data_IF_318840158167
#
_entry.id   IF_318840158167
#
_cell.length_a   1.000
_cell.length_b   1.000
_cell.length_c   1.000
_cell.angle_alpha   90.00
_cell.angle_beta   90.00
_cell.angle_gamma   90.00
#
_symmetry.space_group_name_H-M   'P 1'
#
loop_
_entity.id
_entity.type
_entity.pdbx_description
1 polymer ?
#
# COMPACT_ATOMS: atom_id res chain seq x y z
N UNK A 1 -15.53 -13.73 12.52
CA UNK A 1 -15.51 -13.81 11.09
C UNK A 1 -15.02 -12.91 10.65
N UNK A 2 -15.15 -11.62 11.27
CA UNK A 2 -15.34 -9.96 10.68
C UNK A 2 -13.76 -9.50 9.81
N UNK A 3 -13.25 -10.03 10.72
CA UNK A 3 -11.60 -9.99 10.11
C UNK A 3 -11.02 -10.94 8.92
N UNK A 4 -11.41 -11.73 8.98
CA UNK A 4 -11.42 -13.02 7.96
C UNK A 4 -11.99 -12.06 6.76
N UNK A 5 -13.11 -11.05 7.04
CA UNK A 5 -13.76 -10.68 5.48
C UNK A 5 -13.19 -9.66 5.26
N UNK A 6 -12.56 -8.74 6.22
CA UNK A 6 -11.83 -7.61 5.61
C UNK A 6 -10.41 -7.90 5.31
N UNK A 7 -9.97 -9.18 5.21
CA UNK A 7 -8.55 -9.73 4.45
C UNK A 7 -9.04 -10.06 3.34
N UNK A 8 -9.90 -10.81 3.01
CA UNK A 8 -10.24 -11.25 2.00
C UNK A 8 -11.21 -9.86 1.02
N UNK A 9 -11.58 -8.66 1.63
CA UNK A 9 -11.69 -7.75 0.71
C UNK A 9 -10.71 -6.61 -0.05
N UNK A 10 -9.55 -6.68 1.40
CA UNK A 10 -8.22 -6.20 0.75
C UNK A 10 -7.54 -7.35 -0.34
N UNK A 11 -7.64 -8.49 -0.36
CA UNK A 11 -7.16 -9.03 -1.57
C UNK A 11 -7.75 -8.97 -2.44
N UNK A 12 -9.28 -8.97 -2.55
CA UNK A 12 -9.92 -8.92 -4.46
C UNK A 12 -9.60 -7.46 -4.56
N UNK A 13 -9.53 -6.64 -3.44
CA UNK A 13 -8.84 -5.00 -4.36
C UNK A 13 -7.44 -5.14 -4.58
N UNK A 14 -6.40 -6.04 -4.40
CA UNK A 14 -5.42 -6.29 -4.39
C UNK A 14 -5.60 -7.03 -6.42
N UNK A 15 -6.31 -7.98 -6.53
CA UNK A 15 -6.45 -8.27 -7.74
C UNK A 15 -6.87 -7.34 -9.06
N UNK A 16 -8.39 -6.98 -8.25
CA UNK A 16 -9.13 -5.71 -9.05
C UNK A 16 -7.99 -4.70 -9.41
N UNK A 17 -6.94 -4.33 -8.66
CA UNK A 17 -5.93 -3.36 -8.97
C UNK A 17 -5.09 -4.15 -10.13
N UNK A 18 -4.35 -5.22 -9.59
CA UNK A 18 -3.49 -6.20 -11.09
C UNK A 18 -3.85 -6.35 -11.92
N UNK A 19 -5.59 -6.55 -11.90
CA UNK A 19 -6.31 -7.12 -13.61
C UNK A 19 -6.46 -5.37 -13.99
N UNK A 20 -6.93 -4.60 -13.40
CA UNK A 20 -7.20 -3.17 -14.38
C UNK A 20 -6.30 -2.27 -14.57
N UNK A 21 -4.84 -1.99 -13.55
CA UNK A 21 -3.88 -1.20 -13.58
C UNK A 21 -2.97 -1.66 -14.06
N UNK A 22 -2.91 -3.27 -14.40
CA UNK A 22 -1.85 -4.25 -14.82
C UNK A 22 -0.88 -4.22 -13.23
N UNK A 23 -0.28 -5.58 -13.33
CA UNK A 23 0.31 -6.23 -12.49
C UNK A 23 2.08 -5.51 -11.63
N UNK A 24 2.50 -4.77 -12.76
CA UNK A 24 3.69 -3.90 -13.20
C UNK A 24 3.40 -2.39 -12.28
N UNK A 25 1.92 -2.39 -12.44
CA UNK A 25 1.92 -0.70 -12.15
C UNK A 25 1.88 -0.07 -10.97
N UNK A 26 3.14 1.04 -10.72
CA UNK A 26 3.60 1.56 -9.85
C UNK A 26 2.61 2.30 -9.31
N UNK A 27 2.91 1.91 -7.42
CA UNK A 27 2.33 2.41 -6.12
C UNK A 27 1.91 4.60 -6.83
N UNK A 28 3.43 4.73 -7.05
CA UNK A 28 3.74 6.36 -7.27
C UNK A 28 2.69 6.93 -8.09
N UNK A 29 2.24 6.27 -9.32
CA UNK A 29 1.91 6.78 -10.76
C UNK A 29 0.00 6.44 -10.22
N UNK A 30 -0.18 5.46 -9.24
CA UNK A 30 -1.30 5.53 -8.30
C UNK A 30 -1.64 6.51 -8.04
N UNK A 31 -0.60 6.34 -6.79
CA UNK A 31 -0.95 7.69 -5.78
C UNK A 31 -1.26 9.01 -6.48
N UNK A 32 0.22 9.21 -7.38
CA UNK A 32 -0.54 10.75 -8.24
C UNK A 32 -1.81 10.47 -9.17
N UNK A 33 -1.90 9.62 -9.48
CA UNK A 33 -3.41 9.93 -10.50
C UNK A 33 -4.32 10.10 -9.52
N UNK A 34 -4.09 9.72 -8.19
CA UNK A 34 -5.47 10.11 -7.38
C UNK A 34 -5.50 11.61 -6.81
N UNK A 35 -4.01 12.08 -6.36
CA UNK A 35 -3.84 13.19 -5.60
C UNK A 35 -2.43 13.77 -5.85
N UNK A 36 -2.06 14.57 -7.12
CA UNK A 36 -0.68 14.63 -7.17
C UNK A 36 -0.22 15.94 -6.40
N UNK A 37 -1.40 16.77 -5.84
CA UNK A 37 -0.62 17.75 -4.61
C UNK A 37 -0.32 17.45 -3.28
N UNK A 38 -1.10 15.80 -3.11
CA UNK A 38 -0.63 15.26 -1.97
C UNK A 38 0.44 14.90 -1.68
N UNK A 39 0.70 14.08 -3.22
CA UNK A 39 2.53 13.26 -3.02
C UNK A 39 3.57 14.59 -3.22
N UNK A 40 3.14 15.38 -3.98
CA UNK A 40 4.26 16.87 -4.31
C UNK A 40 4.34 17.54 -2.37
N UNK A 41 3.42 17.92 -1.77
CA UNK A 41 3.07 18.16 -0.40
C UNK A 41 4.08 17.25 0.36
N UNK A 42 3.93 15.71 0.31
CA UNK A 42 4.51 14.82 0.92
C UNK A 42 6.14 14.33 1.18
N UNK A 43 6.54 14.82 -0.72
CA UNK A 43 8.08 14.94 -1.00
C UNK A 43 8.60 16.30 -0.27
N UNK A 44 7.99 17.24 -0.90
CA UNK A 44 8.59 18.99 -0.38
C UNK A 44 8.71 18.66 1.49
N UNK A 45 7.68 18.14 2.16
CA UNK A 45 7.35 18.42 3.21
C UNK A 45 9.05 17.29 3.79
N UNK A 46 9.43 16.30 3.31
CA UNK A 46 10.16 15.25 3.13
C UNK A 46 11.86 15.97 3.22
N UNK A 47 11.70 16.84 1.85
CA UNK A 47 12.54 16.86 1.72
C UNK A 47 13.08 18.66 2.12
N UNK A 48 12.32 19.29 3.04
CA UNK A 48 12.32 20.44 3.87
C UNK A 48 12.81 20.01 5.18
N UNK A 49 12.05 18.86 5.93
CA UNK A 49 12.25 18.65 7.41
C UNK A 49 12.77 17.40 7.99
N UNK A 50 13.08 16.77 7.14
CA UNK A 50 13.64 15.43 7.24
C UNK A 50 15.45 15.40 6.50
N UNK A 51 15.68 14.39 5.63
CA UNK A 51 16.51 15.18 4.63
C UNK A 51 16.06 14.65 3.34
N UNK A 52 16.73 15.29 2.37
CA UNK A 52 16.69 14.82 0.48
C UNK A 52 16.78 13.40 0.45
N UNK A 53 17.68 12.71 0.81
CA UNK A 53 17.97 11.26 0.51
C UNK A 53 17.04 10.15 1.47
N UNK A 54 16.44 10.63 2.74
CA UNK A 54 15.20 9.93 2.83
C UNK A 54 14.08 9.92 1.43
N UNK A 55 13.86 10.94 0.86
CA UNK A 55 12.81 10.48 -0.14
C UNK A 55 13.26 9.70 -1.02
N UNK A 56 14.49 9.83 -1.86
CA UNK A 56 14.96 9.06 -2.87
C UNK A 56 15.34 7.67 -2.56
N UNK A 57 15.80 7.59 -1.19
CA UNK A 57 16.33 6.15 -0.36
C UNK A 57 14.92 5.17 0.18
N UNK A 58 14.34 5.86 0.43
CA UNK A 58 13.24 4.96 1.31
C UNK A 58 12.18 5.49 0.31
N UNK A 59 11.45 6.69 0.18
CA UNK A 59 10.41 6.49 -0.08
C UNK A 59 10.27 6.48 -2.01
N UNK A 60 10.81 6.91 -2.65
CA UNK A 60 11.17 6.32 -4.23
C UNK A 60 10.67 4.92 -4.14
N UNK A 61 11.53 4.07 -3.83
CA UNK A 61 11.77 2.26 -3.80
C UNK A 61 9.98 1.88 -3.53
N UNK A 62 9.84 2.17 -2.53
CA UNK A 62 8.06 2.11 -1.77
C UNK A 62 7.38 2.20 -3.11
N UNK A 63 7.51 3.46 -3.53
CA UNK A 63 6.28 4.07 -4.70
C UNK A 63 6.65 3.34 -5.52
N UNK A 64 7.77 3.00 -6.17
CA UNK A 64 8.11 2.27 -7.47
C UNK A 64 8.02 0.36 -7.03
N UNK A 65 6.81 0.18 -6.11
CA UNK A 65 6.56 -0.83 -5.90
C UNK A 65 5.25 -1.23 -6.70
N UNK A 66 4.91 -2.40 -6.88
CA UNK A 66 3.29 -2.85 -7.54
C UNK A 66 2.23 -2.14 -6.46
N UNK A 67 1.45 -1.21 -7.74
CA UNK A 67 0.08 -0.45 -6.65
C UNK A 67 -0.96 -1.23 -5.39
N UNK A 68 -0.37 -3.32 -6.03
CA UNK A 68 -1.60 -3.72 -5.44
C UNK A 68 -0.62 -4.58 -4.41
N UNK A 69 0.39 -4.69 -4.28
CA UNK A 69 0.87 -4.62 -3.03
C UNK A 69 0.77 -4.17 -1.54
N UNK A 70 0.27 -3.02 -1.63
CA UNK A 70 -0.17 -2.52 -0.29
C UNK A 70 -1.38 -3.27 -0.14
N UNK A 71 -2.58 -3.37 -0.49
CA UNK A 71 -3.82 -3.87 -0.45
C UNK A 71 -3.64 -5.88 0.18
N UNK A 72 -2.71 -6.03 -0.57
CA UNK A 72 -2.28 -7.49 0.01
C UNK A 72 -1.47 -7.48 1.27
N UNK A 73 -0.49 -6.65 1.58
CA UNK A 73 -0.18 -6.85 2.86
C UNK A 73 -0.68 -6.25 4.09
N UNK A 74 -1.78 -5.51 3.77
CA UNK A 74 -3.02 -5.43 4.21
C UNK A 74 -3.89 -6.57 4.89
N UNK A 75 -4.22 -7.29 3.89
CA UNK A 75 -5.22 -8.55 3.61
C UNK A 75 -4.23 -9.32 4.75
N UNK A 76 -3.27 -9.91 4.45
CA UNK A 76 -2.41 -10.47 5.33
C UNK A 76 -2.13 -10.17 6.68
N UNK A 77 -1.90 -9.01 7.15
CA UNK A 77 -2.01 -8.43 8.35
C UNK A 77 -3.18 -8.86 9.00
N UNK A 78 -4.18 -8.44 8.50
CA UNK A 78 -5.50 -8.89 9.13
C UNK A 78 -5.38 -10.30 8.78
N UNK A 79 -5.49 -11.30 8.44
CA UNK A 79 -5.30 -12.71 7.88
C UNK A 79 -5.05 -13.46 9.19
N UNK A 80 -3.34 -12.77 9.63
CA UNK A 80 -2.70 -13.08 10.75
C UNK A 80 -3.49 -12.67 11.85
N UNK A 81 -3.77 -11.65 11.95
CA UNK A 81 -4.48 -11.11 13.05
C UNK A 81 -5.72 -11.97 13.50
N UNK A 82 -6.97 -12.86 12.50
CA UNK A 82 -7.60 -13.41 12.38
C UNK A 82 -7.25 -14.94 13.22
N UNK A 83 -6.39 -15.36 12.73
CA UNK A 83 -5.59 -17.00 12.57
C UNK A 83 -5.41 -16.43 14.05
N UNK A 84 -4.22 -15.75 14.27
CA UNK A 84 -3.63 -15.80 16.19
C UNK A 84 -4.75 -15.50 17.40
N UNK A 85 -6.15 -15.28 16.89
CA UNK A 85 -7.39 -15.30 17.90
C UNK A 85 -8.13 -16.38 17.57
N UNK A 86 -8.11 -16.86 16.73
CA UNK A 86 -8.77 -18.48 16.57
C UNK A 86 -8.11 -19.37 17.21
N UNK A 87 -7.00 -19.39 17.65
CA UNK A 87 -6.08 -20.60 18.35
C UNK A 87 -6.16 -20.15 19.80
N UNK A 88 -6.91 -19.23 20.49
CA UNK A 88 -7.05 -18.70 21.71
C UNK A 88 -8.53 -19.08 22.52
N UNK A 89 -9.21 -19.40 21.79
CA UNK A 89 -10.43 -19.99 22.87
C UNK A 89 -10.70 -21.20 22.04
#
# INVERSE_FOLDING_TARGET
MILRTIALLFFSLAAVMGFALGWGYELGAALFRVNPGALNALQAGIQRYLFPEVWDGAFVPILAMPAWGLPVLLGLVFLAISLARAGRG
#
